data_IF_446452890244
#
_entry.id   IF_446452890244
#
_cell.length_a   1.000
_cell.length_b   1.000
_cell.length_c   1.000
_cell.angle_alpha   90.00
_cell.angle_beta   90.00
_cell.angle_gamma   90.00
#
_symmetry.space_group_name_H-M   'P 1'
#
loop_
_entity.id
_entity.type
_entity.pdbx_description
1 polymer ?
#
# COMPACT_ATOMS: atom_id res chain seq x y z
N UNK A 1 3.87 -16.60 11.93
CA UNK A 1 2.46 -17.17 12.22
C UNK A 1 2.57 -17.97 10.85
N UNK A 2 2.58 -17.23 9.43
CA UNK A 2 2.31 -17.98 8.19
C UNK A 2 3.15 -18.20 7.55
N UNK A 3 4.65 -18.25 7.82
CA UNK A 3 6.05 -18.95 7.66
C UNK A 3 5.95 -20.28 7.63
N UNK A 4 5.62 -20.78 8.96
CA UNK A 4 5.26 -21.92 9.77
C UNK A 4 4.32 -22.96 9.09
N UNK A 5 3.13 -22.18 8.90
CA UNK A 5 2.28 -23.03 7.79
C UNK A 5 2.08 -23.41 6.54
N UNK A 6 3.33 -22.36 6.10
CA UNK A 6 3.81 -22.76 4.27
C UNK A 6 2.63 -21.98 3.37
N UNK A 7 2.52 -20.51 3.84
CA UNK A 7 1.89 -19.59 2.75
C UNK A 7 2.91 -18.79 2.74
N UNK A 8 3.92 -18.54 3.28
CA UNK A 8 4.87 -17.28 3.05
C UNK A 8 6.38 -18.10 3.30
N UNK A 9 7.15 -17.81 2.21
CA UNK A 9 8.32 -17.94 1.96
C UNK A 9 9.28 -17.08 2.43
N UNK A 10 10.81 -17.11 2.69
CA UNK A 10 11.52 -16.10 3.20
C UNK A 10 12.99 -16.48 2.12
N UNK A 11 13.19 -15.83 1.84
CA UNK A 11 14.53 -15.92 0.89
C UNK A 11 15.94 -15.73 2.03
N UNK A 12 17.41 -16.46 1.20
CA UNK A 12 18.36 -16.25 1.59
C UNK A 12 18.56 -14.43 1.92
N UNK A 13 17.71 -13.88 1.49
CA UNK A 13 18.20 -12.08 1.55
C UNK A 13 17.46 -11.58 2.56
N UNK A 14 16.37 -12.58 3.00
CA UNK A 14 14.82 -11.98 3.65
C UNK A 14 14.03 -11.64 3.12
N UNK A 15 13.91 -11.91 1.53
CA UNK A 15 12.71 -11.28 0.77
C UNK A 15 11.56 -12.40 1.04
N UNK A 16 10.17 -11.59 0.82
CA UNK A 16 9.29 -12.80 1.30
C UNK A 16 8.61 -12.76 -0.12
N UNK A 17 7.96 -14.19 -0.18
CA UNK A 17 7.18 -14.74 -1.57
C UNK A 17 5.90 -15.72 -1.05
N UNK A 18 4.79 -15.67 -1.73
CA UNK A 18 4.27 -16.90 -1.84
C UNK A 18 4.49 -18.03 -1.80
N UNK A 19 4.44 -18.88 -0.83
CA UNK A 19 4.66 -20.18 -0.47
C UNK A 19 3.81 -21.43 -1.03
N UNK A 20 3.69 -22.60 -1.52
CA UNK A 20 3.47 -23.37 -1.77
C UNK A 20 1.50 -23.87 -1.16
N UNK A 21 1.07 -23.54 -0.24
CA UNK A 21 0.13 -23.34 0.42
C UNK A 21 -0.65 -22.64 -0.39
N UNK A 22 0.04 -21.06 0.07
CA UNK A 22 -1.02 -19.97 -1.04
C UNK A 22 -1.27 -20.06 -2.63
N UNK A 23 -0.39 -21.04 -3.11
CA UNK A 23 -0.91 -21.59 -4.45
C UNK A 23 -1.61 -22.80 -4.56
N UNK A 24 -1.46 -23.37 -3.94
CA UNK A 24 -2.79 -24.82 -3.77
C UNK A 24 -4.16 -24.23 -3.53
N UNK A 25 -4.00 -23.40 -2.22
CA UNK A 25 -5.52 -22.82 -1.69
C UNK A 25 -5.95 -21.38 -2.32
N UNK A 26 -5.51 -20.83 -2.52
CA UNK A 26 -5.57 -18.93 -2.85
C UNK A 26 -5.71 -19.07 -3.95
N UNK A 27 -7.26 -18.02 -4.78
CA UNK A 27 -7.32 -17.78 -6.10
C UNK A 27 -6.18 -16.47 -6.74
N UNK A 28 -5.65 -16.79 -7.34
CA UNK A 28 -4.39 -15.92 -7.42
C UNK A 28 -4.53 -14.84 -8.41
N UNK A 29 -5.73 -14.70 -9.11
CA UNK A 29 -6.72 -13.71 -9.82
C UNK A 29 -7.56 -13.16 -8.44
N UNK A 30 -8.04 -13.28 -7.53
CA UNK A 30 -9.08 -12.47 -6.86
C UNK A 30 -7.75 -11.81 -5.83
N UNK A 31 -6.83 -12.68 -5.11
CA UNK A 31 -5.89 -11.95 -4.58
C UNK A 31 -5.06 -11.01 -5.31
N UNK A 32 -4.77 -10.75 -6.40
CA UNK A 32 -4.54 -10.23 -6.85
C UNK A 32 -5.35 -8.41 -6.82
N UNK A 33 -6.80 -9.10 -7.59
CA UNK A 33 -7.67 -8.05 -7.31
C UNK A 33 -7.80 -7.54 -6.26
N UNK A 34 -7.80 -8.00 -4.93
CA UNK A 34 -7.52 -7.33 -3.67
C UNK A 34 -6.47 -6.37 -3.17
N UNK A 35 -4.99 -6.84 -4.02
CA UNK A 35 -4.24 -6.21 -3.65
C UNK A 35 -4.09 -4.63 -4.37
N UNK A 36 -4.75 -4.68 -5.53
CA UNK A 36 -4.72 -3.64 -6.67
C UNK A 36 -5.57 -2.53 -5.71
N UNK A 37 -7.02 -3.18 -5.65
CA UNK A 37 -7.83 -2.43 -4.83
C UNK A 37 -7.45 -2.05 -3.18
N UNK A 38 -6.57 -2.30 -2.79
CA UNK A 38 -6.17 -1.64 -1.29
C UNK A 38 -5.44 -0.32 -1.81
N UNK A 39 -4.67 -0.33 -3.13
CA UNK A 39 -3.25 0.67 -3.42
C UNK A 39 -4.29 1.65 -4.00
N UNK A 40 -5.39 1.85 -4.63
CA UNK A 40 -6.14 2.61 -5.26
C UNK A 40 -6.69 3.22 -3.93
N UNK A 41 -7.34 2.69 -2.88
CA UNK A 41 -7.97 3.08 -1.26
C UNK A 41 -6.97 4.45 -0.54
N UNK A 42 -5.54 3.82 -0.81
CA UNK A 42 -3.90 4.64 0.02
C UNK A 42 -4.00 5.67 -0.61
N UNK A 43 -4.06 5.27 -2.24
CA UNK A 43 -3.56 6.60 -3.06
C UNK A 43 -5.02 7.43 -3.55
N UNK A 44 -5.82 7.33 -3.45
CA UNK A 44 -6.92 8.19 -3.34
C UNK A 44 -6.36 8.99 -1.89
N UNK A 45 -6.82 8.28 -0.65
CA UNK A 45 -6.06 9.01 0.67
C UNK A 45 -5.14 9.96 0.42
N UNK A 46 -4.26 9.67 -0.11
CA UNK A 46 -3.27 10.12 0.13
C UNK A 46 -2.68 11.06 -1.08
N UNK A 47 -3.35 11.57 -1.92
CA UNK A 47 -3.86 12.09 -2.78
C UNK A 47 -5.03 13.75 -2.09
N UNK A 48 -6.05 13.40 -1.54
CA UNK A 48 -6.60 13.93 -0.56
C UNK A 48 -6.08 14.67 0.40
N UNK A 49 -5.08 14.24 1.32
CA UNK A 49 -4.58 14.48 2.13
C UNK A 49 -3.12 15.62 1.78
N UNK A 50 -2.86 15.66 0.96
CA UNK A 50 -2.12 16.52 -0.10
C UNK A 50 -2.48 17.62 -0.62
N UNK A 51 -3.21 17.53 -0.89
CA UNK A 51 -4.13 18.51 -1.45
C UNK A 51 -4.66 20.05 -0.92
N UNK A 52 -5.68 19.27 0.26
CA UNK A 52 -5.63 20.64 1.57
C UNK A 52 -4.01 20.78 2.08
N UNK A 53 -3.30 20.24 2.31
CA UNK A 53 -1.80 20.81 3.14
C UNK A 53 -1.69 22.03 1.95
N UNK A 54 -1.49 22.30 0.50
CA UNK A 54 -0.86 23.68 -0.13
C UNK A 54 -1.80 24.01 -0.42
N UNK A 55 -2.98 24.39 0.39
CA UNK A 55 -4.34 25.55 0.64
C UNK A 55 -3.90 26.34 1.38
N UNK A 56 -2.95 26.44 2.23
CA UNK A 56 -2.45 27.28 3.71
C UNK A 56 -1.47 27.65 3.47
N UNK A 57 -0.48 27.72 2.21
CA UNK A 57 0.37 28.25 2.37
C UNK A 57 0.49 29.66 1.75
N UNK A 58 -0.11 30.24 1.03
CA UNK A 58 -0.20 31.34 0.07
C UNK A 58 -1.58 32.34 0.21
N UNK A 59 -1.68 32.75 1.89
CA UNK A 59 -2.18 33.73 2.14
C UNK A 59 -1.77 34.72 3.35
N UNK A 60 -1.00 35.91 3.03
CA UNK A 60 -0.68 37.13 4.43
C UNK A 60 0.81 37.43 4.19
N UNK A 61 1.60 37.24 3.01
CA UNK A 61 2.37 38.12 2.92
C UNK A 61 2.03 39.39 2.11
N UNK A 62 2.16 40.51 3.07
CA UNK A 62 1.64 42.05 2.54
C UNK A 62 0.97 42.87 3.36
N UNK A 63 1.96 43.84 4.59
CA UNK A 63 1.59 45.06 4.39
C UNK A 63 2.88 45.39 4.90
N UNK A 64 3.86 46.34 3.87
CA UNK A 64 5.01 47.14 4.12
C UNK A 64 3.93 48.62 4.34
N UNK A 65 4.49 48.67 5.99
CA UNK A 65 4.29 50.06 6.34
C UNK A 65 5.59 51.45 6.66
#
# INVERSE_FOLDING_TARGET
>A
RFIRYGYIGEDENGQLYLDWRTRAEVDTRKLIDLLLRTEVEEGSLNRYGRSVGSMKAEDKGGRTG
#
